data_IF_238945302871
#
_entry.id   IF_238945302871
#
_cell.length_a   1.000
_cell.length_b   1.000
_cell.length_c   1.000
_cell.angle_alpha   90.00
_cell.angle_beta   90.00
_cell.angle_gamma   90.00
#
_symmetry.space_group_name_H-M   'P 1'
#
loop_
_entity.id
_entity.type
_entity.pdbx_description
1 polymer ?
#
# COMPACT_ATOMS: atom_id res chain seq x y z
N UNK A 1 2.26 43.21 -8.67
CA UNK A 1 1.23 42.74 -8.41
C UNK A 1 1.24 40.83 -9.01
N UNK A 2 1.17 40.43 -7.78
CA UNK A 2 1.65 39.10 -7.91
C UNK A 2 0.56 37.74 -7.78
N UNK A 3 0.74 36.99 -8.59
CA UNK A 3 -0.44 35.77 -8.70
C UNK A 3 -0.36 34.57 -6.70
N UNK A 4 -0.63 35.14 -6.35
CA UNK A 4 -0.81 34.08 -5.37
C UNK A 4 -1.55 32.66 -5.95
N UNK A 5 -1.01 32.05 -6.15
CA UNK A 5 -1.09 31.08 -6.98
C UNK A 5 -1.67 29.89 -5.26
N UNK A 6 -3.04 29.67 -5.05
CA UNK A 6 -4.05 28.80 -4.21
C UNK A 6 -3.44 27.57 -4.10
N UNK A 7 -2.88 26.95 -3.73
CA UNK A 7 -2.46 25.23 -3.67
C UNK A 7 -3.10 24.85 -2.29
N UNK A 8 -3.75 23.98 -2.46
CA UNK A 8 -5.32 23.44 -1.50
C UNK A 8 -4.25 22.06 -0.89
N UNK A 9 -3.13 21.84 -0.87
CA UNK A 9 -2.55 21.24 0.25
C UNK A 9 -1.52 22.03 1.08
N UNK A 10 -1.25 22.96 1.27
CA UNK A 10 -0.11 23.55 2.25
C UNK A 10 -0.92 24.74 2.61
N UNK A 11 -0.67 24.58 4.15
CA UNK A 11 -0.98 25.80 5.35
C UNK A 11 0.09 27.03 4.98
N UNK A 12 -0.39 28.14 4.97
CA UNK A 12 0.50 28.99 4.62
C UNK A 12 0.42 30.13 6.20
N UNK A 13 1.15 29.90 6.69
CA UNK A 13 1.35 30.68 8.09
C UNK A 13 2.35 32.02 7.79
N UNK A 14 2.36 33.17 8.54
CA UNK A 14 3.53 34.33 8.49
C UNK A 14 3.89 34.29 9.52
N UNK A 15 5.01 34.04 10.07
CA UNK A 15 5.72 34.43 11.54
C UNK A 15 7.16 35.06 11.05
N UNK A 16 7.47 36.49 11.16
CA UNK A 16 9.02 36.76 11.41
C UNK A 16 9.10 36.93 9.65
N UNK A 17 8.13 36.93 8.67
CA UNK A 17 8.49 37.78 7.38
C UNK A 17 8.93 36.32 6.55
N UNK A 18 9.25 34.82 6.66
CA UNK A 18 9.18 33.89 6.43
C UNK A 18 7.71 33.18 6.59
N UNK A 19 7.90 32.29 4.84
CA UNK A 19 6.77 32.06 4.20
C UNK A 19 7.30 30.27 4.83
N UNK A 20 6.81 29.97 6.44
CA UNK A 20 6.37 28.33 6.72
C UNK A 20 5.46 27.36 5.67
N UNK A 21 6.27 27.14 4.52
CA UNK A 21 4.91 25.93 4.46
C UNK A 21 4.62 24.70 4.65
N UNK A 22 3.98 24.28 5.96
CA UNK A 22 3.76 23.63 6.76
C UNK A 22 2.82 22.46 5.81
N UNK A 23 3.19 20.91 5.60
CA UNK A 23 2.23 19.94 5.40
C UNK A 23 1.12 20.00 6.50
N UNK A 24 -0.26 20.28 5.35
CA UNK A 24 -1.37 19.82 6.47
C UNK A 24 -1.09 18.60 7.30
N UNK A 25 -1.14 18.38 8.66
CA UNK A 25 -0.95 17.28 9.56
C UNK A 25 -2.27 16.46 8.82
N UNK A 26 -2.03 15.25 8.16
CA UNK A 26 -2.81 14.62 8.04
C UNK A 26 -2.50 13.30 9.06
N UNK A 27 -3.74 13.97 9.98
CA UNK A 27 -4.02 13.26 11.62
C UNK A 27 -3.84 11.76 11.25
N UNK A 28 -2.93 10.89 11.80
CA UNK A 28 -2.94 9.57 11.56
C UNK A 28 -2.62 8.50 13.04
N UNK A 29 -3.89 7.99 13.11
CA UNK A 29 -4.06 7.25 14.39
C UNK A 29 -3.14 6.03 14.52
N UNK A 30 -2.02 5.32 15.18
CA UNK A 30 -1.47 4.95 15.18
C UNK A 30 -2.02 3.41 16.29
N UNK A 31 -2.19 2.25 14.96
CA UNK A 31 -3.00 1.29 16.30
C UNK A 31 -2.64 -0.22 16.17
N UNK A 32 -2.49 -1.19 16.90
CA UNK A 32 -2.02 -2.42 17.38
C UNK A 32 -3.21 -3.54 16.88
N UNK A 33 -2.71 -3.65 15.72
CA UNK A 33 -3.41 -4.89 14.77
C UNK A 33 -2.56 -6.19 14.51
N UNK A 34 -3.95 -6.86 14.83
CA UNK A 34 -3.72 -8.40 14.93
C UNK A 34 -3.90 -8.92 13.10
N UNK A 35 -2.49 -9.85 13.02
CA UNK A 35 -2.68 -10.25 11.51
C UNK A 35 -2.81 -11.50 11.60
N UNK A 36 -4.11 -11.94 11.42
CA UNK A 36 -4.77 -13.59 11.68
C UNK A 36 -3.63 -14.11 10.81
N UNK A 37 -3.35 -14.14 9.59
CA UNK A 37 -2.93 -14.86 8.94
C UNK A 37 -2.03 -15.76 9.67
N UNK A 38 -0.53 -14.51 10.16
CA UNK A 38 0.94 -14.76 10.87
C UNK A 38 0.56 -14.97 12.18
N UNK A 39 -0.53 -14.45 13.23
CA UNK A 39 -0.86 -14.71 14.41
C UNK A 39 0.23 -13.51 15.34
N UNK A 40 0.31 -12.72 14.71
CA UNK A 40 1.14 -11.28 15.57
C UNK A 40 0.22 -10.79 15.26
N UNK A 41 0.94 -9.24 16.34
CA UNK A 41 0.40 -8.11 16.38
C UNK A 41 1.62 -7.60 15.88
N UNK A 42 1.19 -6.13 15.42
CA UNK A 42 2.19 -4.95 14.63
C UNK A 42 1.12 -3.41 14.89
N UNK A 43 2.45 -2.43 15.10
CA UNK A 43 1.30 -1.27 15.14
C UNK A 43 1.47 -0.72 13.61
N UNK A 44 -0.28 -0.27 12.95
CA UNK A 44 -0.05 0.06 11.92
C UNK A 44 -0.88 1.47 12.13
N UNK A 45 -0.45 2.61 10.61
CA UNK A 45 -1.13 4.11 11.02
C UNK A 45 -2.40 3.29 10.15
N UNK A 46 -3.64 3.82 10.61
CA UNK A 46 -5.29 4.05 10.16
C UNK A 46 -5.61 5.54 9.74
N UNK A 47 -6.21 5.69 8.55
CA UNK A 47 -6.52 6.99 8.30
C UNK A 47 -7.81 7.52 9.68
N UNK A 48 -7.51 8.68 9.81
CA UNK A 48 -8.21 9.30 10.66
C UNK A 48 -9.31 10.33 10.01
N UNK A 49 -10.64 9.41 9.78
CA UNK A 49 -11.80 10.35 9.69
C UNK A 49 -13.07 9.45 9.75
N UNK A 50 -14.08 10.19 9.68
CA UNK A 50 -15.66 9.22 10.16
C UNK A 50 -15.79 8.52 9.21
N UNK A 51 -15.95 7.04 9.14
CA UNK A 51 -16.07 6.06 8.01
C UNK A 51 -16.84 6.55 7.12
N UNK A 52 -16.28 7.20 6.02
CA UNK A 52 -17.36 7.29 4.76
C UNK A 52 -17.74 6.30 4.23
N UNK A 53 -18.15 5.28 5.30
CA UNK A 53 -19.13 3.77 4.33
C UNK A 53 -20.51 3.91 4.55
N UNK A 54 -20.01 3.57 2.36
CA UNK A 54 -21.76 3.17 2.17
C UNK A 54 -22.09 2.20 1.58
N UNK A 55 -22.29 1.17 2.81
CA UNK A 55 -22.86 -0.19 2.25
C UNK A 55 -22.74 -1.30 1.31
N UNK A 56 -21.42 -1.02 0.35
CA UNK A 56 -20.94 -1.81 -0.46
C UNK A 56 -19.43 -2.18 -1.20
N UNK A 57 -18.64 -0.97 0.00
CA UNK A 57 -17.48 -0.51 -0.46
C UNK A 57 -16.90 -0.75 0.89
N UNK A 58 -16.65 -1.98 1.74
CA UNK A 58 -16.69 -1.71 3.49
C UNK A 58 -15.24 -2.09 3.51
N UNK A 59 -14.99 -3.24 2.58
CA UNK A 59 -13.70 -4.33 2.52
C UNK A 59 -12.82 -4.39 1.46
N UNK A 60 -11.58 -4.18 1.69
CA UNK A 60 -10.18 -4.41 0.83
C UNK A 60 -10.42 -5.30 -0.10
N UNK A 61 -9.77 -5.39 -0.61
CA UNK A 61 -8.94 -6.74 -1.64
C UNK A 61 -8.49 -7.95 -1.31
N UNK A 62 -7.54 -7.25 -0.26
CA UNK A 62 -6.72 -8.34 0.22
C UNK A 62 -6.84 -8.16 1.97
N UNK A 63 -7.98 -8.65 2.59
CA UNK A 63 -8.25 -8.78 3.79
C UNK A 63 -8.37 -7.97 5.28
N UNK A 64 -8.42 -8.09 5.97
CA UNK A 64 -9.00 -7.30 7.17
C UNK A 64 -7.90 -6.20 7.94
N UNK A 65 -6.53 -6.35 7.59
CA UNK A 65 -5.52 -5.71 8.16
C UNK A 65 -5.35 -4.44 6.99
N UNK A 66 -5.75 -4.73 5.66
CA UNK A 66 -5.76 -3.45 4.54
C UNK A 66 -6.98 -3.32 4.74
N UNK A 67 -8.59 -3.62 5.18
CA UNK A 67 -9.62 -2.98 5.44
C UNK A 67 -9.14 -2.02 6.52
N UNK A 68 -8.54 -2.49 7.53
CA UNK A 68 -8.80 -0.70 8.75
C UNK A 68 -7.46 0.12 8.38
N UNK A 69 -6.89 0.34 7.62
CA UNK A 69 -6.36 1.43 6.82
C UNK A 69 -7.36 2.73 6.56
N UNK A 70 -8.61 1.94 6.38
CA UNK A 70 -9.61 2.67 6.12
C UNK A 70 -9.30 3.15 4.25
N UNK A 71 -10.60 4.29 3.38
CA UNK A 71 -10.54 4.50 2.33
C UNK A 71 -9.24 5.77 2.12
N UNK A 72 -9.34 6.00 0.64
CA UNK A 72 -8.42 6.74 0.27
C UNK A 72 -6.67 5.78 -0.05
N UNK A 73 -6.07 5.22 0.67
CA UNK A 73 -5.28 4.15 0.44
C UNK A 73 -4.34 4.30 -0.85
N UNK A 74 -3.38 4.16 -0.89
CA UNK A 74 -2.15 4.59 -2.10
C UNK A 74 -1.48 3.40 -1.99
N UNK A 75 -1.38 2.30 -2.99
CA UNK A 75 -0.78 0.70 -2.90
C UNK A 75 0.41 0.86 -4.10
N UNK A 76 1.44 0.33 -3.06
CA UNK A 76 2.13 -0.31 -4.81
C UNK A 76 1.99 -1.76 -4.51
N UNK A 77 1.86 -2.81 -6.14
CA UNK A 77 1.13 -4.22 -5.53
C UNK A 77 1.89 -4.73 -5.97
N UNK A 78 2.28 -5.93 -5.65
CA UNK A 78 3.45 -7.19 -6.36
C UNK A 78 2.67 -8.51 -6.09
N UNK A 79 3.92 -9.46 -6.42
CA UNK A 79 3.04 -10.94 -6.66
C UNK A 79 4.49 -11.58 -6.55
N UNK A 80 4.44 -12.58 -5.61
CA UNK A 80 5.39 -13.74 -5.87
C UNK A 80 4.26 -15.03 -5.95
N UNK A 81 5.55 -15.61 -6.68
CA UNK A 81 4.75 -17.03 -7.15
C UNK A 81 5.99 -18.31 -7.79
N UNK A 82 5.75 -19.39 -7.78
CA UNK A 82 6.76 -20.56 -7.73
C UNK A 82 7.70 -21.32 -6.47
N UNK A 83 8.60 -21.13 -7.06
CA UNK A 83 9.30 -22.51 -6.45
C UNK A 83 9.84 -21.76 -4.56
N UNK A 84 9.72 -21.66 -3.43
CA UNK A 84 10.38 -20.88 -2.92
C UNK A 84 11.94 -22.05 -2.49
N UNK A 85 13.05 -21.02 -1.74
CA UNK A 85 13.21 -20.02 -1.73
C UNK A 85 13.66 -19.95 -3.72
N UNK A 86 13.23 -18.65 -4.17
CA UNK A 86 13.68 -18.20 -5.32
C UNK A 86 14.49 -16.81 -5.21
N UNK A 87 15.30 -16.46 -6.36
CA UNK A 87 15.39 -14.70 -6.32
C UNK A 87 14.28 -13.64 -5.65
N UNK A 88 13.24 -13.84 -7.12
CA UNK A 88 12.18 -12.83 -6.49
C UNK A 88 11.99 -12.77 -5.20
N UNK A 89 11.98 -13.68 -3.89
CA UNK A 89 11.55 -13.50 -2.38
C UNK A 89 12.81 -12.54 -1.87
N UNK A 90 14.33 -12.70 -2.39
CA UNK A 90 15.30 -11.78 -1.66
C UNK A 90 15.12 -10.51 -2.58
N UNK A 91 14.56 -10.47 -3.96
CA UNK A 91 14.45 -8.97 -4.75
C UNK A 91 13.27 -8.23 -3.48
N UNK A 92 12.28 -9.17 -3.53
CA UNK A 92 10.69 -8.82 -2.54
C UNK A 92 11.72 -7.97 -1.39
N UNK A 93 12.44 -8.72 -0.43
CA UNK A 93 12.38 -8.09 0.93
C UNK A 93 13.14 -6.92 1.06
N UNK A 94 14.24 -6.52 -0.34
CA UNK A 94 14.38 -5.48 -0.79
C UNK A 94 13.63 -4.83 -0.77
N UNK A 95 12.50 -4.60 -2.18
CA UNK A 95 11.63 -3.76 -2.09
C UNK A 95 10.53 -3.37 -1.10
N UNK A 96 10.11 -4.33 -0.03
CA UNK A 96 9.76 -3.90 1.12
C UNK A 96 10.20 -2.50 1.69
N UNK A 97 11.88 -2.36 1.82
CA UNK A 97 11.85 -0.97 2.16
C UNK A 97 12.08 0.00 1.63
N UNK A 98 12.42 -0.65 -0.05
CA UNK A 98 12.20 0.46 -1.35
C UNK A 98 11.19 1.75 -1.07
N UNK A 99 10.19 0.89 -0.79
CA UNK A 99 8.68 1.39 -1.21
C UNK A 99 8.24 2.54 -0.18
N UNK A 100 8.88 2.20 1.40
CA UNK A 100 8.83 3.15 2.38
C UNK A 100 10.10 4.34 2.26
N UNK A 101 11.39 4.07 1.24
CA UNK A 101 11.79 5.03 0.55
C UNK A 101 11.42 5.89 -0.16
N UNK A 102 10.78 5.16 -1.49
CA UNK A 102 10.62 6.18 -2.64
C UNK A 102 9.04 6.38 -2.47
N UNK A 103 8.47 6.09 -1.89
CA UNK A 103 6.41 6.54 -1.47
C UNK A 103 6.19 6.18 -0.43
N UNK A 104 6.84 7.69 0.69
CA UNK A 104 6.56 7.47 1.99
C UNK A 104 4.75 7.54 2.15
N UNK A 105 4.54 7.14 2.97
CA UNK A 105 3.05 6.87 3.33
C UNK A 105 2.12 6.33 2.41
N UNK A 106 2.92 5.33 1.24
CA UNK A 106 2.11 4.34 0.78
C UNK A 106 2.11 2.90 1.59
N UNK A 107 1.37 1.88 1.29
CA UNK A 107 1.12 0.87 1.41
C UNK A 107 1.73 -0.29 0.44
N UNK A 108 2.83 -1.27 0.82
CA UNK A 108 2.56 -2.76 0.08
C UNK A 108 2.01 -3.68 0.07
N UNK A 109 1.72 -4.39 -1.11
CA UNK A 109 0.70 -5.48 -1.11
C UNK A 109 1.27 -6.53 -1.97
N UNK A 110 1.47 -7.80 -1.29
CA UNK A 110 1.83 -9.01 -1.74
C UNK A 110 1.17 -10.06 -1.91
N UNK A 111 1.09 -10.13 -3.30
CA UNK A 111 -0.16 -11.07 -3.65
C UNK A 111 0.76 -12.89 -3.61
N UNK A 112 0.33 -13.83 -3.30
CA UNK A 112 0.99 -15.38 -3.11
C UNK A 112 -0.22 -16.32 -2.88
N UNK A 113 0.02 -17.45 -3.06
CA UNK A 113 -0.95 -18.57 -2.92
C UNK A 113 -0.41 -18.53 -1.53
N UNK A 114 -1.51 -18.89 -0.34
CA UNK A 114 -1.07 -19.06 0.66
C UNK A 114 -1.09 -20.74 1.18
N UNK A 115 -1.57 -21.61 0.13
CA UNK A 115 -1.32 -23.04 0.30
C UNK A 115 0.08 -23.62 0.02
N UNK A 116 0.84 -23.00 -0.60
CA UNK A 116 2.30 -23.55 -0.32
C UNK A 116 2.91 -22.84 0.90
N UNK A 117 3.40 -24.29 1.86
CA UNK A 117 4.15 -24.00 3.02
C UNK A 117 5.10 -23.27 3.36
N UNK A 118 5.86 -23.61 2.52
CA UNK A 118 7.81 -23.10 2.39
C UNK A 118 7.58 -21.76 2.88
N UNK A 119 6.39 -20.84 2.18
CA UNK A 119 6.95 -19.44 2.13
C UNK A 119 5.94 -18.53 2.80
N UNK A 120 5.12 -19.16 3.51
CA UNK A 120 4.59 -18.87 5.13
C UNK A 120 5.11 -17.74 5.80
N UNK A 121 6.18 -18.73 6.69
CA UNK A 121 6.97 -18.29 7.97
C UNK A 121 7.52 -16.75 7.27
N UNK A 122 8.18 -16.75 5.74
CA UNK A 122 8.86 -15.62 5.08
C UNK A 122 8.13 -14.75 5.06
N UNK A 123 7.12 -15.02 4.39
CA UNK A 123 5.94 -13.95 4.59
C UNK A 123 5.42 -13.17 5.51
N UNK A 124 5.21 -14.02 6.88
CA UNK A 124 4.98 -13.53 8.00
C UNK A 124 5.83 -12.99 9.06
N UNK A 125 7.13 -13.40 8.47
CA UNK A 125 8.82 -12.62 9.25
C UNK A 125 8.49 -11.25 8.88
N UNK A 126 7.90 -11.24 7.35
CA UNK A 126 7.99 -9.84 6.36
C UNK A 126 7.09 -8.89 7.08
N UNK A 127 5.34 -9.77 7.11
CA UNK A 127 4.36 -8.64 7.90
C UNK A 127 4.43 -8.32 8.96
N UNK A 128 4.54 -9.34 9.88
CA UNK A 128 4.68 -8.94 11.22
C UNK A 128 5.86 -7.52 11.38
N UNK A 129 6.95 -7.62 11.14
CA UNK A 129 8.08 -6.42 11.12
C UNK A 129 7.73 -5.28 10.16
N UNK A 130 6.71 -5.26 9.38
CA UNK A 130 6.65 -4.10 8.03
C UNK A 130 5.44 -3.29 8.42
N UNK A 131 4.66 -2.68 9.01
CA UNK A 131 3.45 -1.87 9.10
C UNK A 131 3.25 -1.54 8.04
N UNK A 132 3.26 -1.45 7.13
CA UNK A 132 3.45 -0.63 5.52
C UNK A 132 2.83 -2.03 4.56
N UNK A 133 3.21 -3.02 4.63
CA UNK A 133 2.80 -4.24 4.23
C UNK A 133 1.88 -4.92 4.64
N UNK A 134 1.09 -5.77 3.29
CA UNK A 134 -0.01 -6.43 3.76
C UNK A 134 0.16 -7.69 2.48
N UNK A 135 0.00 -8.50 3.19
CA UNK A 135 -0.07 -10.00 2.07
C UNK A 135 -1.31 -10.19 2.50
N UNK A 136 -1.72 -10.69 0.64
CA UNK A 136 -2.90 -11.10 0.32
C UNK A 136 -3.08 -12.53 -0.48
N UNK A 137 -3.35 -13.35 0.23
CA UNK A 137 -3.62 -14.72 0.05
C UNK A 137 -4.78 -14.81 -1.18
N UNK A 138 -3.96 -15.39 -2.15
CA UNK A 138 -4.91 -15.91 -3.70
C UNK A 138 -5.98 -16.66 -3.57
N UNK A 139 -6.03 -17.67 -2.41
CA UNK A 139 -7.19 -18.38 -2.62
C UNK A 139 -7.92 -17.85 -1.85
N UNK A 140 -8.02 -16.15 -0.98
CA UNK A 140 -9.36 -16.22 -0.42
C UNK A 140 -9.26 -14.25 -0.78
N UNK A 141 -9.16 -13.92 -1.73
CA UNK A 141 -9.37 -12.74 -1.65
C UNK A 141 -10.91 -12.02 -1.73
N UNK A 142 -11.47 -11.16 -0.77
CA UNK A 142 -12.46 -10.29 -0.48
C UNK A 142 -12.94 -9.78 -1.66
N UNK A 143 -14.25 -10.02 -2.20
CA UNK A 143 -15.23 -9.79 -3.11
C UNK A 143 -14.39 -10.29 -4.48
N UNK A 144 -13.21 -10.95 -4.68
CA UNK A 144 -12.87 -11.37 -5.68
C UNK A 144 -13.15 -12.82 -5.82
N UNK A 145 -12.87 -13.62 -4.85
CA UNK A 145 -12.71 -14.81 -4.68
C UNK A 145 -11.55 -16.02 -4.68
N UNK A 146 -11.50 -16.95 -4.86
CA UNK A 146 -10.05 -17.92 -5.07
C UNK A 146 -9.47 -17.72 -6.97
N UNK A 147 -8.61 -17.01 -6.74
CA UNK A 147 -7.68 -17.13 -8.07
C UNK A 147 -6.51 -17.94 -8.24
N UNK A 148 -6.15 -18.60 -7.48
CA UNK A 148 -4.89 -19.30 -7.44
C UNK A 148 -4.61 -19.92 -8.42
N UNK A 149 -6.04 -20.63 -9.19
CA UNK A 149 -5.79 -21.40 -10.93
C UNK A 149 -5.64 -20.45 -12.01
N UNK A 150 -5.78 -19.21 -12.12
CA UNK A 150 -5.17 -18.26 -12.76
C UNK A 150 -4.04 -17.79 -13.11
N UNK A 151 -3.68 -16.98 -13.94
CA UNK A 151 -2.44 -16.65 -14.37
C UNK A 151 -1.74 -16.09 -13.12
N UNK A 152 -1.08 -16.87 -12.77
CA UNK A 152 -0.19 -15.96 -11.45
C UNK A 152 0.78 -14.28 -11.49
N UNK A 153 0.69 -13.76 -13.01
CA UNK A 153 1.47 -12.55 -13.03
C UNK A 153 0.34 -11.35 -13.13
N UNK A 154 -1.15 -12.21 -12.53
CA UNK A 154 -2.37 -11.23 -12.74
C UNK A 154 -2.56 -10.84 -11.41
N UNK A 155 -2.16 -11.60 -10.00
CA UNK A 155 -3.09 -11.64 -8.73
C UNK A 155 -2.60 -10.20 -8.67
N UNK A 156 -1.56 -9.58 -8.88
CA UNK A 156 -1.36 -8.23 -8.34
C UNK A 156 -2.14 -6.80 -8.96
N UNK A 157 -3.49 -7.47 -10.08
CA UNK A 157 -4.01 -6.44 -10.56
C UNK A 157 -5.35 -6.39 -10.02
N UNK A 158 -5.42 -7.00 -8.64
CA UNK A 158 -6.61 -7.40 -7.69
C UNK A 158 -7.15 -5.71 -7.19
N UNK A 159 -5.61 -5.11 -6.85
CA UNK A 159 -6.02 -3.59 -6.52
C UNK A 159 -6.91 -2.83 -7.44
N UNK A 160 -6.91 -3.08 -8.69
CA UNK A 160 -8.03 -2.59 -9.47
C UNK A 160 -9.12 -2.05 -9.00
N UNK A 161 -9.54 -3.61 -8.54
CA UNK A 161 -11.35 -3.66 -7.79
C UNK A 161 -11.25 -3.65 -6.21
N UNK A 162 -10.12 -2.91 -5.61
CA UNK A 162 -10.29 -2.02 -4.33
C UNK A 162 -11.02 -1.15 -4.06
N UNK A 163 -12.34 -1.20 -2.85
CA UNK A 163 -13.07 0.20 -2.95
C UNK A 163 -12.32 0.55 -1.83
N UNK A 164 -11.02 0.90 -1.34
CA UNK A 164 -10.67 1.52 -0.28
C UNK A 164 -9.42 2.28 -1.04
N UNK A 165 -8.87 2.14 -2.41
CA UNK A 165 -7.61 2.55 -2.83
C UNK A 165 -7.88 3.22 -4.00
N UNK A 166 -7.37 4.94 -3.62
CA UNK A 166 -7.60 6.10 -4.08
C UNK A 166 -6.44 5.84 -5.77
N UNK A 167 -5.20 5.42 -5.18
CA UNK A 167 -3.91 5.40 -6.03
C UNK A 167 -3.34 3.72 -6.10
N UNK A 168 -3.04 3.58 -7.13
CA UNK A 168 -1.82 2.17 -7.02
C UNK A 168 -1.06 2.44 -8.15
N UNK A 169 -0.01 1.28 -8.15
CA UNK A 169 1.19 0.70 -8.92
C UNK A 169 1.30 -0.74 -8.73
N UNK A 170 1.08 -1.06 -10.23
CA UNK A 170 1.79 -2.41 -10.03
C UNK A 170 2.84 -3.15 -11.05
N UNK A 171 3.77 -3.26 -10.32
CA UNK A 171 4.49 -3.86 -10.12
C UNK A 171 5.19 -5.29 -10.34
N UNK A 172 6.55 -5.78 -10.86
CA UNK A 172 7.10 -6.72 -11.20
C UNK A 172 7.86 -7.00 -9.97
N UNK A 173 8.05 -7.75 -8.97
CA UNK A 173 8.71 -8.15 -7.99
C UNK A 173 10.29 -8.16 -8.31
N UNK A 174 10.88 -8.62 -9.33
CA UNK A 174 12.34 -8.57 -9.90
C UNK A 174 12.68 -6.87 -10.90
N UNK A 175 12.27 -5.99 -10.69
CA UNK A 175 12.13 -4.86 -11.10
C UNK A 175 12.17 -3.44 -9.94
N UNK A 176 13.68 -3.21 -9.61
CA UNK A 176 13.98 -2.14 -8.71
C UNK A 176 13.30 -1.01 -8.61
N UNK A 177 12.92 -0.43 -7.56
CA UNK A 177 12.22 1.30 -7.28
C UNK A 177 13.51 1.82 -8.15
N UNK A 178 13.41 3.11 -8.72
CA UNK A 178 14.25 4.06 -8.90
C UNK A 178 13.85 5.84 -9.06
N UNK A 179 14.19 6.62 -8.95
CA UNK A 179 14.18 8.02 -8.79
C UNK A 179 13.22 8.19 -9.91
N UNK A 180 13.76 7.97 -11.19
CA UNK A 180 13.21 8.55 -12.24
C UNK A 180 11.77 8.04 -12.51
N UNK A 181 11.25 7.00 -11.85
CA UNK A 181 9.78 6.10 -11.64
C UNK A 181 9.37 7.28 -11.22
N UNK A 182 9.52 7.41 -9.53
CA UNK A 182 8.82 8.09 -8.30
C UNK A 182 8.62 9.72 -9.20
N UNK A 183 9.94 9.91 -9.86
CA UNK A 183 9.68 11.50 -10.15
C UNK A 183 8.32 11.62 -11.32
N UNK A 184 8.49 10.49 -12.39
CA UNK A 184 6.94 10.83 -13.21
C UNK A 184 5.87 10.38 -12.03
N UNK A 185 5.42 9.75 -11.37
CA UNK A 185 4.74 9.43 -10.73
C UNK A 185 4.32 10.28 -10.09
N UNK A 186 5.23 11.27 -9.47
CA UNK A 186 4.99 12.49 -8.58
C UNK A 186 4.34 13.63 -9.66
N UNK A 187 5.08 13.71 -10.30
CA UNK A 187 4.82 14.72 -11.87
C UNK A 187 3.08 14.42 -12.03
N UNK A 188 2.77 13.02 -12.53
CA UNK A 188 1.30 12.95 -13.25
C UNK A 188 0.30 13.03 -11.86
N UNK A 189 0.68 12.51 -10.65
CA UNK A 189 0.26 13.10 -9.53
C UNK A 189 -0.13 14.50 -8.82
N UNK A 190 0.89 15.69 -9.38
CA UNK A 190 0.28 16.74 -8.88
C UNK A 190 -0.41 17.31 -10.11
N UNK A 191 -0.19 17.16 -11.38
CA UNK A 191 -0.86 17.45 -12.37
C UNK A 191 -2.69 17.41 -12.67
N UNK A 192 -2.85 16.77 -11.15
CA UNK A 192 -4.17 16.70 -10.98
C UNK A 192 -5.47 15.50 -11.63
N UNK A 193 -4.47 14.82 -12.39
CA UNK A 193 -5.05 13.97 -13.80
C UNK A 193 -5.95 13.12 -12.93
N UNK A 194 -7.39 13.09 -12.30
CA UNK A 194 -8.44 12.29 -12.13
C UNK A 194 -9.75 13.06 -11.77
#
# INVERSE_FOLDING_TARGET
MTLLIHNPLINTSYSNGIILLRPRPHNCQQQVVHLELCGCNRTQQLATGPPQVTKHTDQSTCGSTATLRGPGQKVVSYVVFGKFPSPYYMGLEKLVYEVTKFYPGWSMRVHLNWAQDNHRDWACALACNNSHLDICDVQNLPGIGNVSESFAMTWRFSVMGDPLINRYIVRDSDAPLIQREVDAVNEWISLGTV
#
